data_IF_058045023710
#
_entry.id   IF_058045023710
#
_cell.length_a   1.000
_cell.length_b   1.000
_cell.length_c   1.000
_cell.angle_alpha   90.00
_cell.angle_beta   90.00
_cell.angle_gamma   90.00
#
_symmetry.space_group_name_H-M   'P 1'
#
loop_
_entity.id
_entity.type
_entity.pdbx_description
1 polymer ?
#
# COMPACT_ATOMS: atom_id res chain seq x y z
N UNK A 1 -2.34 0.38 1.95
CA UNK A 1 -1.67 -0.25 0.57
C UNK A 1 -1.51 -1.03 0.26
N UNK A 2 -1.94 -1.80 -1.00
CA UNK A 2 -2.74 -3.37 -1.59
C UNK A 2 -1.17 -4.24 -2.09
N UNK A 3 -0.55 -5.19 -1.68
CA UNK A 3 0.48 -5.76 -2.12
C UNK A 3 -0.03 -7.18 -2.39
N UNK A 4 0.41 -7.32 -3.40
CA UNK A 4 -0.32 -9.13 -3.93
C UNK A 4 0.79 -10.03 -2.95
N UNK A 5 0.28 -11.03 -2.18
CA UNK A 5 0.83 -11.33 -1.09
C UNK A 5 2.25 -12.54 -1.88
N UNK A 6 2.04 -12.97 -2.66
CA UNK A 6 2.68 -13.58 -3.49
C UNK A 6 3.98 -13.01 -4.24
N UNK A 7 4.19 -11.71 -4.05
CA UNK A 7 5.13 -10.98 -3.90
C UNK A 7 5.98 -10.02 -3.41
N UNK A 8 4.93 -9.29 -2.48
CA UNK A 8 5.17 -9.22 -0.71
C UNK A 8 4.07 -9.05 0.09
N UNK A 9 4.02 -10.16 1.08
CA UNK A 9 3.41 -10.34 2.22
C UNK A 9 3.96 -9.35 3.19
N UNK A 10 2.77 -9.66 4.34
CA UNK A 10 3.57 -9.03 5.69
C UNK A 10 4.49 -9.47 6.27
N UNK A 11 4.59 -10.73 6.06
CA UNK A 11 5.59 -11.66 6.51
C UNK A 11 6.94 -11.59 6.14
N UNK A 12 6.64 -11.13 4.56
CA UNK A 12 8.29 -11.08 3.73
C UNK A 12 8.38 -9.71 4.22
N UNK A 13 7.60 -8.64 4.10
CA UNK A 13 7.72 -8.02 4.95
C UNK A 13 8.74 -7.03 6.26
N UNK A 14 8.14 -8.25 7.32
CA UNK A 14 8.54 -8.28 8.71
C UNK A 14 10.09 -8.86 8.54
N UNK A 15 10.15 -10.00 7.50
CA UNK A 15 11.25 -10.50 7.71
C UNK A 15 12.38 -9.78 6.89
N UNK A 16 12.07 -8.17 6.36
CA UNK A 16 13.06 -7.98 5.38
C UNK A 16 13.98 -7.30 5.99
N UNK A 17 15.46 -6.88 5.73
CA UNK A 17 16.41 -5.93 6.59
C UNK A 17 15.37 -4.51 7.23
N UNK A 18 15.43 -4.41 8.67
CA UNK A 18 14.96 -3.49 9.35
C UNK A 18 13.39 -3.18 9.18
N UNK A 19 12.71 -4.33 8.71
CA UNK A 19 11.20 -4.54 8.18
C UNK A 19 10.85 -3.72 7.41
N UNK A 20 11.41 -3.31 6.35
CA UNK A 20 11.57 -2.09 5.50
C UNK A 20 11.87 -2.44 4.12
N UNK A 21 10.19 -2.08 3.17
CA UNK A 21 10.12 -2.71 1.80
C UNK A 21 9.86 -1.60 0.80
N UNK A 22 10.63 -0.81 -0.35
CA UNK A 22 10.79 0.04 -1.10
C UNK A 22 9.35 -0.55 -1.30
N UNK A 23 8.27 0.56 -1.89
CA UNK A 23 6.66 0.20 -2.10
C UNK A 23 6.46 0.56 -3.75
N UNK A 24 7.35 -0.30 -4.69
CA UNK A 24 7.44 -0.51 -5.91
C UNK A 24 6.55 -0.49 -7.03
N UNK A 25 6.87 -0.16 -8.05
CA UNK A 25 5.03 -1.01 -9.28
C UNK A 25 4.37 -0.29 -9.18
N UNK A 26 3.86 1.02 -8.75
CA UNK A 26 2.53 2.01 -8.70
C UNK A 26 3.07 2.14 -9.98
N UNK A 27 1.85 1.84 -10.85
CA UNK A 27 1.63 3.21 -12.16
C UNK A 27 -0.05 3.74 -12.44
N UNK A 28 -0.05 4.04 -11.47
CA UNK A 28 -1.31 4.83 -11.63
C UNK A 28 -1.16 6.10 -10.89
N UNK A 29 -1.69 7.22 -11.73
CA UNK A 29 -1.26 8.84 -11.24
C UNK A 29 -1.96 8.83 -10.25
N UNK A 30 -2.80 8.73 -9.74
CA UNK A 30 -3.59 9.07 -8.78
C UNK A 30 -3.14 8.22 -7.24
N UNK A 31 -2.78 7.23 -7.60
CA UNK A 31 -2.06 6.15 -6.17
C UNK A 31 -0.89 6.49 -5.76
N UNK A 32 0.18 7.38 -6.79
CA UNK A 32 1.15 8.39 -6.58
C UNK A 32 1.48 9.33 -6.38
N UNK A 33 -0.01 9.90 -6.65
CA UNK A 33 0.43 11.23 -6.09
C UNK A 33 -0.31 11.24 -4.59
N UNK A 34 -0.88 10.55 -3.92
CA UNK A 34 -1.23 10.08 -2.81
C UNK A 34 -0.06 9.54 -1.97
N UNK A 35 1.29 9.04 -2.81
CA UNK A 35 2.24 8.42 -2.15
C UNK A 35 3.04 10.08 -2.20
N UNK A 36 3.14 10.20 -3.37
CA UNK A 36 3.98 12.13 -3.44
C UNK A 36 3.72 13.21 -2.60
N UNK A 37 2.64 13.25 -2.15
CA UNK A 37 1.98 14.93 -2.26
C UNK A 37 1.19 14.62 -0.67
N UNK A 38 0.61 13.46 -0.18
CA UNK A 38 0.00 13.16 1.02
C UNK A 38 0.56 12.65 1.99
N UNK A 39 1.55 11.46 2.04
CA UNK A 39 1.71 10.80 2.68
C UNK A 39 3.33 11.62 3.70
N UNK A 40 3.39 10.88 4.76
CA UNK A 40 4.72 11.67 5.43
C UNK A 40 5.67 10.37 6.08
N UNK A 41 6.71 10.89 6.57
CA UNK A 41 6.86 9.74 7.41
C UNK A 41 6.43 9.63 8.79
N UNK A 42 6.30 8.35 9.03
CA UNK A 42 5.59 8.18 10.32
C UNK A 42 3.68 7.61 9.91
N UNK A 43 2.99 7.91 9.29
CA UNK A 43 1.94 7.76 8.39
C UNK A 43 1.55 6.21 8.62
N UNK A 44 0.37 6.14 9.33
CA UNK A 44 0.05 4.70 9.61
C UNK A 44 -0.35 3.94 7.91
N UNK A 45 0.13 2.84 7.96
CA UNK A 45 -0.50 2.35 6.82
C UNK A 45 -0.89 0.55 6.54
N UNK A 46 -2.60 0.39 6.25
CA UNK A 46 -2.83 -0.69 6.52
C UNK A 46 -2.52 -1.69 5.50
N UNK A 47 -1.30 -2.61 5.40
CA UNK A 47 -0.99 -3.48 4.92
C UNK A 47 -1.92 -4.32 4.31
N UNK A 48 -2.55 -4.23 2.93
CA UNK A 48 -3.62 -4.87 2.41
C UNK A 48 -3.05 -5.86 1.28
N UNK A 49 -3.58 -7.30 1.59
CA UNK A 49 -3.33 -8.25 0.46
C UNK A 49 -4.46 -8.59 -0.26
N UNK A 50 -4.14 -8.37 -1.63
CA UNK A 50 -4.86 -8.07 -3.03
C UNK A 50 -4.32 -9.35 -4.11
N UNK A 51 -5.58 -9.17 -5.08
CA UNK A 51 -5.21 -10.57 -6.03
C UNK A 51 -4.90 -11.97 -5.72
N UNK A 52 -5.56 -12.21 -4.58
CA UNK A 52 -4.88 -13.64 -3.48
C UNK A 52 -6.59 -14.65 -3.40
N UNK A 53 -6.53 -15.46 -2.55
CA UNK A 53 -7.34 -16.32 -1.83
C UNK A 53 -8.03 -16.02 -0.81
N UNK A 54 -7.27 -14.90 -0.15
CA UNK A 54 -8.09 -14.32 1.30
C UNK A 54 -7.58 -12.86 1.03
N UNK A 55 -8.39 -11.99 0.25
CA UNK A 55 -7.83 -10.76 0.10
C UNK A 55 -8.65 -9.85 1.73
N UNK A 56 -7.60 -8.74 1.82
CA UNK A 56 -7.76 -8.09 3.28
C UNK A 56 -6.80 -7.55 3.87
N UNK A 57 -6.63 -7.05 4.96
CA UNK A 57 -5.83 -6.33 6.13
C UNK A 57 -5.32 -7.21 6.89
N UNK A 58 -3.94 -7.55 6.57
CA UNK A 58 -2.62 -8.60 6.63
C UNK A 58 -2.16 -8.09 8.06
N UNK A 59 -1.68 -6.68 7.96
CA UNK A 59 -1.19 -6.29 9.07
C UNK A 59 -0.95 -4.69 8.85
N UNK A 60 -0.28 -4.25 9.61
CA UNK A 60 0.26 -2.82 9.77
C UNK A 60 1.45 -2.36 9.24
N UNK A 61 1.99 -0.84 9.23
CA UNK A 61 3.06 -0.45 8.39
C UNK A 61 2.87 0.91 8.67
N UNK A 62 4.18 1.33 8.99
CA UNK A 62 4.03 2.69 8.65
C UNK A 62 5.04 3.50 7.37
N UNK A 63 4.69 4.66 7.29
CA UNK A 63 5.59 5.08 5.98
C UNK A 63 7.35 5.41 6.78
N UNK A 64 8.25 4.86 6.01
CA UNK A 64 9.77 4.87 6.50
C UNK A 64 10.07 6.16 5.30
N UNK A 65 9.79 6.58 4.47
CA UNK A 65 10.66 7.50 3.73
C UNK A 65 9.80 8.59 3.24
N UNK A 66 10.04 9.80 2.66
CA UNK A 66 9.70 10.90 1.89
C UNK A 66 9.56 10.21 0.44
N UNK A 67 8.56 10.43 -0.42
CA UNK A 67 8.16 10.08 -1.55
C UNK A 67 9.75 10.37 -2.64
N UNK A 68 10.18 9.31 -3.25
CA UNK A 68 11.48 9.56 -4.11
C UNK A 68 11.41 9.07 -5.27
N UNK A 69 12.04 8.52 -6.07
CA UNK A 69 11.61 8.07 -7.85
C UNK A 69 11.89 6.62 -7.53
N UNK A 70 10.51 6.10 -8.37
CA UNK A 70 11.23 4.10 -8.11
C UNK A 70 11.72 3.49 -8.79
N UNK A 71 12.97 3.14 -8.74
CA UNK A 71 14.19 2.68 -9.48
C UNK A 71 13.80 1.70 -10.78
N UNK A 72 12.92 1.25 -10.40
CA UNK A 72 12.06 -0.02 -10.92
C UNK A 72 11.82 0.63 -12.76
N UNK A 73 11.49 1.90 -12.79
CA UNK A 73 10.71 2.62 -14.27
C UNK A 73 12.19 2.71 -15.39
N UNK A 74 13.35 2.51 -14.60
CA UNK A 74 14.07 2.86 -15.47
C UNK A 74 14.87 1.61 -16.17
N UNK A 75 14.79 0.31 -15.48
CA UNK A 75 15.15 -0.88 -15.56
C UNK A 75 13.98 -1.66 -16.69
N UNK A 76 14.93 -1.90 -17.96
CA UNK A 76 14.00 -2.78 -18.67
C UNK A 76 13.90 -3.69 -18.78
N UNK A 77 14.44 -4.81 -18.18
CA UNK A 77 14.37 -5.73 -17.17
C UNK A 77 13.12 -5.80 -16.44
N UNK A 78 12.92 -4.87 -15.19
CA UNK A 78 11.82 -4.75 -14.67
C UNK A 78 10.43 -5.05 -15.56
N UNK A 79 9.26 -5.41 -15.13
CA UNK A 79 8.27 -5.84 -15.34
C UNK A 79 7.26 -3.94 -14.84
N UNK A 80 7.60 -3.47 -14.36
CA UNK A 80 7.73 -1.84 -14.12
C UNK A 80 8.44 -0.93 -15.04
N UNK A 81 8.90 -1.28 -16.12
CA UNK A 81 9.60 -0.58 -16.98
C UNK A 81 8.72 0.64 -17.73
N UNK A 82 9.15 1.92 -17.60
CA UNK A 82 8.31 2.77 -18.23
C UNK A 82 9.63 3.40 -19.23
N UNK A 83 9.33 3.10 -20.36
CA UNK A 83 10.14 3.81 -21.91
C UNK A 83 10.06 5.30 -21.61
N UNK A 84 9.41 5.73 -21.64
CA UNK A 84 8.75 7.04 -20.86
C UNK A 84 9.43 8.31 -20.11
N UNK A 85 10.04 7.48 -18.97
CA UNK A 85 10.49 7.67 -17.88
C UNK A 85 12.03 8.08 -17.68
N UNK A 86 12.62 9.45 -17.55
CA UNK A 86 13.80 9.84 -17.54
C UNK A 86 14.07 9.84 -16.32
N UNK A 87 15.46 9.54 -15.62
CA UNK A 87 16.45 9.90 -14.42
C UNK A 87 15.74 11.29 -14.18
N UNK A 88 16.34 12.03 -15.20
CA UNK A 88 15.76 13.49 -14.79
C UNK A 88 14.05 13.89 -14.72
N UNK A 89 13.37 13.08 -15.41
CA UNK A 89 11.80 13.25 -15.16
C UNK A 89 11.30 11.94 -15.04
N UNK A 90 11.72 11.27 -13.79
CA UNK A 90 10.60 10.62 -13.14
C UNK A 90 9.14 10.25 -13.14
N UNK A 91 8.60 9.82 -14.16
CA UNK A 91 7.28 9.38 -13.67
C UNK A 91 7.07 9.30 -12.71
N UNK A 92 7.30 7.68 -12.01
CA UNK A 92 6.85 7.47 -10.88
C UNK A 92 7.37 7.52 -9.70
N UNK A 93 7.10 7.48 -8.39
CA UNK A 93 7.48 7.94 -7.63
C UNK A 93 6.85 6.33 -6.03
N UNK A 94 8.06 6.60 -5.24
CA UNK A 94 7.40 5.52 -4.18
C UNK A 94 7.69 5.68 -2.97
N UNK A 95 7.70 4.72 -2.22
CA UNK A 95 7.79 5.39 -0.29
C UNK A 95 8.41 4.14 0.44
N UNK A 96 9.23 3.87 1.23
CA UNK A 96 9.70 3.05 1.82
C UNK A 96 9.01 2.79 2.91
N UNK A 97 8.08 1.82 3.06
CA UNK A 97 7.10 1.16 3.67
C UNK A 97 7.56 0.47 5.29
N UNK A 98 7.66 0.67 6.61
CA UNK A 98 8.54 -0.30 7.15
C UNK A 98 7.17 -1.24 7.95
N UNK A 99 7.24 -2.26 7.80
CA UNK A 99 6.04 -3.61 8.45
C UNK A 99 6.52 -3.20 9.98
N UNK A 100 5.29 -3.10 10.95
CA UNK A 100 5.53 -3.05 11.95
C UNK A 100 4.97 -4.73 12.97
N UNK A 101 3.97 -4.95 12.66
CA UNK A 101 3.40 -6.46 12.90
C UNK A 101 2.03 -6.83 11.92
N UNK A 102 2.58 -8.43 12.13
CA UNK A 102 0.91 -8.65 11.48
C UNK A 102 -0.06 -9.25 12.52
N UNK A 103 -1.24 -8.50 11.78
CA UNK A 103 -2.66 -8.93 11.79
C UNK A 103 -3.35 -10.12 11.78
N UNK A 104 -4.74 -10.66 12.70
CA UNK A 104 -5.24 -11.78 11.99
C UNK A 104 -5.91 -10.82 11.02
N UNK A 105 -6.31 -11.48 9.52
CA UNK A 105 -6.77 -10.98 8.37
C UNK A 105 -8.04 -10.79 8.96
N UNK A 106 -8.21 -9.15 8.41
CA UNK A 106 -9.71 -8.90 8.24
C UNK A 106 -9.81 -8.24 7.25
N UNK A 107 -10.74 -9.39 6.41
CA UNK A 107 -11.17 -10.06 5.41
C UNK A 107 -12.23 -8.91 4.45
N UNK A 108 -11.86 -8.68 3.38
CA UNK A 108 -12.49 -8.36 2.34
C UNK A 108 -13.87 -8.26 2.30
N UNK A 109 -14.70 -9.19 2.49
CA UNK A 109 -16.26 -9.44 3.35
C UNK A 109 -16.45 -9.15 4.48
N UNK A 110 -15.49 -9.20 5.63
CA UNK A 110 -15.71 -8.46 6.41
C UNK A 110 -15.55 -6.48 6.71
N UNK A 111 -14.65 -6.53 6.09
CA UNK A 111 -14.15 -4.81 5.86
C UNK A 111 -15.97 -4.62 5.16
N UNK A 112 -16.52 -5.14 4.27
CA UNK A 112 -17.82 -4.56 3.69
C UNK A 112 -19.20 -4.86 4.17
N UNK A 113 -18.76 -5.63 5.71
CA UNK A 113 -20.32 -5.95 6.60
C UNK A 113 -20.28 -4.39 7.34
N UNK A 114 -19.02 -4.26 7.57
CA UNK A 114 -18.84 -2.77 8.45
C UNK A 114 -19.47 -1.40 8.18
N UNK A 115 -20.78 -1.10 8.45
CA UNK A 115 -21.43 -0.08 8.08
C UNK A 115 -20.78 1.60 8.41
N UNK A 116 -19.80 1.40 9.15
CA UNK A 116 -18.53 2.65 9.23
C UNK A 116 -17.82 2.63 8.27
N UNK A 117 -17.28 1.75 7.68
CA UNK A 117 -16.51 1.66 6.25
C UNK A 117 -17.28 1.95 4.75
N UNK A 118 -18.46 1.97 5.34
CA UNK A 118 -19.35 2.50 4.03
C UNK A 118 -18.62 3.51 2.99
N UNK A 119 -18.20 4.12 3.30
CA UNK A 119 -17.49 5.78 2.40
C UNK A 119 -15.55 4.78 2.06
N UNK A 120 -14.97 3.95 2.78
CA UNK A 120 -13.85 3.58 2.82
C UNK A 120 -13.85 3.71 0.63
N UNK A 121 -12.55 4.28 0.55
CA UNK A 121 -12.17 3.95 -0.82
C UNK A 121 -11.95 3.16 -1.02
N UNK A 122 -11.48 2.14 -0.61
CA UNK A 122 -10.87 0.49 -1.21
C UNK A 122 -11.92 -0.07 -1.70
N UNK A 123 -13.37 0.51 -0.85
CA UNK A 123 -14.31 -0.48 -0.65
C UNK A 123 -15.44 -0.60 -1.68
N UNK A 124 -15.27 1.47 -2.02
CA UNK A 124 -16.10 1.91 -3.76
C UNK A 124 -16.25 0.97 -4.87
N UNK A 125 -17.49 0.58 -5.24
CA UNK A 125 -17.50 0.13 -6.37
C UNK A 125 -16.96 0.97 -7.55
N UNK A 126 -15.74 -0.11 -8.02
CA UNK A 126 -14.74 0.31 -9.73
C UNK A 126 -13.68 0.78 -8.71
N UNK A 127 -13.69 0.97 -7.49
CA UNK A 127 -11.83 1.68 -7.58
C UNK A 127 -11.08 0.71 -7.93
N UNK A 128 -10.07 0.68 -8.19
CA UNK A 128 -8.83 0.34 -8.66
C UNK A 128 -7.69 0.58 -8.24
N UNK A 129 -7.64 1.93 -7.60
CA UNK A 129 -6.52 2.35 -6.85
C UNK A 129 -5.90 1.37 -5.64
N UNK A 130 -4.45 1.19 -5.79
CA UNK A 130 -3.53 0.14 -5.17
C UNK A 130 -3.56 1.23 -4.06
N UNK A 131 -3.30 2.65 -3.66
CA UNK A 131 -2.89 3.52 -2.56
C UNK A 131 -4.52 4.21 -2.64
N UNK A 132 -4.83 4.29 -1.47
CA UNK A 132 -5.91 5.25 -1.24
C UNK A 132 -6.02 5.18 0.26
N UNK A 133 -6.06 6.85 0.32
CA UNK A 133 -6.31 7.25 1.90
C UNK A 133 -7.14 6.80 2.70
N UNK A 134 -7.00 6.72 4.20
CA UNK A 134 -7.94 6.05 4.83
C UNK A 134 -8.35 6.87 6.10
N UNK A 135 -9.54 7.82 6.27
CA UNK A 135 -10.12 8.72 7.36
C UNK A 135 -9.58 8.35 8.64
N UNK A 136 -9.43 9.16 9.53
CA UNK A 136 -9.13 9.05 11.08
C UNK A 136 -10.22 7.97 11.56
N UNK A 137 -11.59 8.33 11.19
CA UNK A 137 -12.67 7.35 11.88
C UNK A 137 -12.01 5.84 10.96
N UNK A 138 -12.06 5.67 9.91
CA UNK A 138 -11.92 4.37 9.22
C UNK A 138 -10.87 3.74 9.56
N UNK A 139 -10.01 4.15 10.17
CA UNK A 139 -8.59 4.04 11.03
C UNK A 139 -8.77 3.42 12.45
N UNK A 140 -9.64 4.16 12.54
CA UNK A 140 -10.28 3.53 14.52
C UNK A 140 -10.90 2.44 14.40
N UNK A 141 -12.22 2.62 13.22
CA UNK A 141 -12.62 1.53 13.33
C UNK A 141 -11.94 -0.07 12.68
N UNK A 142 -11.05 0.12 11.90
CA UNK A 142 -10.31 -0.94 11.25
C UNK A 142 -9.71 -1.43 12.91
N UNK A 143 -8.85 -0.29 13.41
CA UNK A 143 -7.86 -1.09 14.29
C UNK A 143 -8.59 -2.24 15.48
N UNK A 144 -9.86 -1.51 15.69
CA UNK A 144 -10.47 -2.21 16.59
C UNK A 144 -10.77 -3.51 16.41
N UNK A 145 -10.61 -3.88 14.80
CA UNK A 145 -11.04 -5.64 14.40
C UNK A 145 -10.42 -5.95 14.62
N UNK A 146 -8.76 -5.37 14.06
CA UNK A 146 -7.43 -6.11 14.01
C UNK A 146 -6.56 -6.33 15.33
N UNK A 147 -6.69 -5.91 16.18
CA UNK A 147 -6.45 -6.01 17.73
C UNK A 147 -6.50 -7.56 18.23
#
# INVERSE_FOLDING_TARGET
MKSEPDEVSIDDALAAPGKIVPWVGVRNYQARNFMRDAMRVGDGVLFYHSSCAEPGIAGLAEVASTAYPDPTQFDSGSKYYDPKSTPDNPRWMLVDVRATHKTRLLSLPELRSLPDLAEMQILKRGNRLSITPVSAFEWRCIIQHIQ
#
